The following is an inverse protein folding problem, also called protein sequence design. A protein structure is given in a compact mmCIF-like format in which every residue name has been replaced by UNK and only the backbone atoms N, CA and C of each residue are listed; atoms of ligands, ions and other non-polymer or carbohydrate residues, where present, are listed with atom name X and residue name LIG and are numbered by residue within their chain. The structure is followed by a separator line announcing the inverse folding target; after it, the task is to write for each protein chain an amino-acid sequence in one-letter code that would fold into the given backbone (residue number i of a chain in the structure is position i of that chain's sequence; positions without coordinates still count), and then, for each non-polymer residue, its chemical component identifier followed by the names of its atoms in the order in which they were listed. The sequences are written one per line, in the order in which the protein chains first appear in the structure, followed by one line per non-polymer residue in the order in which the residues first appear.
data_IF_676702028506
#
_entry.id   IF_676702028506
#
_cell.length_a   1.000
_cell.length_b   1.000
_cell.length_c   1.000
_cell.angle_alpha   90.00
_cell.angle_beta   90.00
_cell.angle_gamma   90.00
#
_symmetry.space_group_name_H-M   'P 1'
#
loop_
_entity.id
_entity.type
_entity.pdbx_description
1 polymer ?
#
# COMPACT_ATOMS: atom_id res chain seq x y z
N UNK A 1 23.42 17.52 -6.86
CA UNK A 1 22.36 16.91 -8.29
C UNK A 1 21.14 16.20 -7.32
N UNK A 2 21.23 15.41 -6.56
CA UNK A 2 21.07 14.45 -5.66
C UNK A 2 20.03 15.05 -4.45
N UNK A 3 20.69 16.21 -4.07
CA UNK A 3 20.40 17.01 -3.46
C UNK A 3 18.86 17.87 -3.05
N UNK A 4 19.31 18.32 -4.34
CA UNK A 4 18.25 19.26 -4.91
C UNK A 4 17.12 18.75 -5.56
N UNK A 5 17.41 17.42 -5.82
CA UNK A 5 16.28 16.22 -6.44
C UNK A 5 15.28 16.04 -5.25
N UNK A 6 15.76 15.58 -3.81
CA UNK A 6 15.20 15.14 -3.27
C UNK A 6 14.42 16.65 -1.95
N UNK A 7 15.04 17.73 -2.43
CA UNK A 7 14.43 18.96 -1.66
C UNK A 7 13.32 19.51 -2.32
N UNK A 8 13.25 19.45 -4.05
CA UNK A 8 12.00 19.47 -4.75
C UNK A 8 10.82 18.30 -4.68
N UNK A 9 11.07 17.24 -4.16
CA UNK A 9 10.08 15.87 -4.21
C UNK A 9 9.92 16.40 -2.93
N UNK A 10 10.70 16.60 -1.57
CA UNK A 10 10.06 17.24 -0.10
C UNK A 10 8.94 18.32 -0.19
N UNK A 11 9.49 19.69 -1.45
CA UNK A 11 8.34 20.96 -1.28
C UNK A 11 7.12 20.18 -2.06
N UNK A 12 7.10 19.59 -3.15
CA UNK A 12 6.08 19.19 -3.99
C UNK A 12 5.11 18.59 -2.94
N UNK A 13 5.29 17.27 -2.41
CA UNK A 13 4.57 16.81 -1.30
C UNK A 13 4.03 17.24 -0.36
N UNK A 14 4.87 18.65 0.31
CA UNK A 14 4.45 19.27 1.49
C UNK A 14 3.45 20.30 0.83
N UNK A 15 3.67 20.77 -0.71
CA UNK A 15 2.72 21.53 -1.05
C UNK A 15 1.42 20.76 -1.69
N UNK A 16 1.52 19.50 -1.76
CA UNK A 16 0.11 18.85 -2.02
C UNK A 16 -0.61 18.52 -0.78
N UNK A 17 0.04 18.01 0.17
CA UNK A 17 -0.62 17.55 1.75
C UNK A 17 -1.41 19.18 1.91
N UNK A 18 -0.75 20.31 1.94
CA UNK A 18 -1.52 21.74 2.58
C UNK A 18 -2.69 21.93 1.73
N UNK A 19 -2.62 21.23 0.42
CA UNK A 19 -4.09 21.51 -0.79
C UNK A 19 -4.73 21.07 -0.37
N UNK A 20 -4.75 19.43 -0.34
CA UNK A 20 -5.90 18.38 0.53
C UNK A 20 -6.50 18.78 1.40
N UNK A 21 -5.39 19.23 2.51
CA UNK A 21 -5.65 19.86 3.96
C UNK A 21 -6.67 20.82 3.84
N UNK A 22 -6.50 21.94 2.78
CA UNK A 22 -7.15 22.81 2.81
C UNK A 22 -8.76 22.57 2.55
N UNK A 23 -9.00 21.73 1.51
CA UNK A 23 -10.12 21.29 0.53
C UNK A 23 -10.87 20.81 1.31
N UNK A 24 -10.07 19.57 2.47
CA UNK A 24 -10.87 18.64 3.39
C UNK A 24 -11.42 20.03 4.44
N UNK A 25 -10.62 20.66 5.04
CA UNK A 25 -11.16 21.80 5.97
C UNK A 25 -12.32 22.59 5.77
N UNK A 26 -12.11 23.40 4.09
CA UNK A 26 -13.43 23.86 3.41
C UNK A 26 -14.63 23.47 3.09
N UNK A 27 -14.07 21.87 2.66
CA UNK A 27 -15.77 21.36 2.33
C UNK A 27 -16.42 20.77 4.17
N UNK A 28 -15.37 20.41 5.50
CA UNK A 28 -16.12 20.18 5.94
C UNK A 28 -17.09 21.71 7.03
N UNK A 29 -16.26 22.54 6.80
CA UNK A 29 -16.60 24.18 6.80
C UNK A 29 -17.94 24.63 6.59
N UNK A 30 -18.30 23.66 5.51
CA UNK A 30 -19.41 23.77 4.26
C UNK A 30 -20.27 23.17 5.03
N UNK A 31 -20.35 22.07 5.48
CA UNK A 31 -20.81 21.05 5.58
C UNK A 31 -21.11 21.40 7.05
N UNK A 32 -20.53 21.93 8.51
CA UNK A 32 -21.34 22.23 9.04
C UNK A 32 -21.76 23.71 9.14
N UNK A 33 -21.83 24.30 8.25
CA UNK A 33 -22.51 25.80 7.84
C UNK A 33 -23.86 25.48 7.17
N UNK A 34 -23.98 23.84 6.42
CA UNK A 34 -25.20 23.97 5.85
C UNK A 34 -26.21 22.94 7.05
N UNK A 35 -25.16 22.21 7.93
CA UNK A 35 -26.24 21.55 8.95
C UNK A 35 -26.66 22.89 9.99
N UNK A 36 -26.00 23.81 10.22
CA UNK A 36 -26.59 25.10 11.01
C UNK A 36 -27.77 25.91 10.44
N UNK A 37 -27.32 25.87 8.84
CA UNK A 37 -28.45 26.60 8.12
C UNK A 37 -29.98 25.87 8.38
N UNK A 38 -29.66 24.72 8.27
CA UNK A 38 -30.65 23.46 8.04
C UNK A 38 -31.40 23.60 9.60
N UNK A 39 -30.91 23.69 10.25
CA UNK A 39 -31.56 23.55 12.19
C UNK A 39 -32.27 24.81 12.16
N UNK A 40 -31.99 25.97 11.77
CA UNK A 40 -32.18 27.95 12.42
C UNK A 40 -32.79 28.14 10.85
N UNK A 41 -32.94 28.01 10.10
CA UNK A 41 -33.08 28.62 8.93
C UNK A 41 -34.24 28.27 8.12
N UNK A 42 -35.46 29.01 7.91
CA UNK A 42 -36.59 28.62 6.92
C UNK A 42 -36.65 29.31 5.74
N UNK A 43 -35.09 29.28 5.84
CA UNK A 43 -35.43 30.18 3.78
C UNK A 43 -34.94 29.25 3.13
N UNK A 44 -35.69 28.59 2.19
CA UNK A 44 -35.71 27.23 1.21
C UNK A 44 -35.01 27.76 0.12
N UNK A 45 -34.52 28.68 -0.20
CA UNK A 45 -33.73 29.43 -0.84
C UNK A 45 -32.06 28.91 -0.97
N UNK A 46 -31.61 30.12 0.34
CA UNK A 46 -30.54 29.36 0.58
C UNK A 46 -30.15 28.44 1.46
N UNK A 47 -30.89 27.43 1.58
CA UNK A 47 -30.88 26.09 1.55
C UNK A 47 -30.28 25.08 0.28
N UNK A 48 -31.48 25.26 -0.43
CA UNK A 48 -30.79 24.92 -2.05
C UNK A 48 -29.75 24.62 -2.34
N UNK A 49 -29.18 26.21 -1.91
CA UNK A 49 -27.94 26.74 -2.54
C UNK A 49 -27.10 25.97 -1.49
N UNK A 50 -27.16 25.90 -0.64
CA UNK A 50 -25.78 25.07 0.50
C UNK A 50 -25.83 23.50 0.42
N UNK A 51 -27.03 22.93 -0.11
CA UNK A 51 -27.26 21.39 -0.40
C UNK A 51 -26.52 21.19 -1.65
N UNK A 52 -26.60 22.43 -2.25
CA UNK A 52 -25.69 21.88 -3.45
C UNK A 52 -24.47 22.33 -3.82
N UNK A 53 -23.94 23.23 -3.36
CA UNK A 53 -22.80 23.22 -2.80
C UNK A 53 -21.76 21.70 -2.06
N UNK A 54 -23.16 21.41 -0.79
CA UNK A 54 -22.57 20.57 0.14
C UNK A 54 -22.26 19.02 -1.12
N UNK A 55 -23.35 19.08 -1.68
CA UNK A 55 -23.51 17.83 -2.35
C UNK A 55 -22.44 17.78 -3.48
N UNK A 56 -21.42 18.96 -3.96
CA UNK A 56 -20.33 18.85 -5.08
C UNK A 56 -19.41 18.79 -4.46
N UNK A 57 -18.80 18.95 -2.45
CA UNK A 57 -17.99 18.91 -2.64
C UNK A 57 -18.00 17.74 -1.62
N UNK A 58 -18.78 17.39 -1.28
CA UNK A 58 -19.06 15.54 -0.74
C UNK A 58 -18.63 14.52 -2.23
N UNK A 59 -19.24 14.78 -3.63
CA UNK A 59 -18.90 13.46 -4.44
C UNK A 59 -17.53 13.82 -4.87
N UNK A 60 -17.14 15.31 -4.98
CA UNK A 60 -15.51 15.18 -5.25
C UNK A 60 -14.45 15.07 -4.13
N UNK A 61 -14.80 14.73 -2.76
CA UNK A 61 -13.84 14.02 -1.76
C UNK A 61 -13.97 12.60 -2.23
N UNK A 62 -15.38 12.01 -2.19
CA UNK A 62 -15.33 10.57 -2.25
C UNK A 62 -14.97 10.51 -3.72
N UNK A 63 -14.90 10.81 -4.51
CA UNK A 63 -14.26 10.81 -6.19
C UNK A 63 -12.83 10.72 -5.58
N UNK A 64 -11.97 11.26 -4.93
CA UNK A 64 -10.96 11.42 -4.77
C UNK A 64 -10.50 10.64 -3.69
N UNK A 65 -11.24 10.26 -2.68
CA UNK A 65 -10.92 8.88 -1.99
C UNK A 65 -10.92 7.66 -2.49
N UNK A 66 -11.80 7.95 -3.46
CA UNK A 66 -11.82 6.54 -4.25
C UNK A 66 -10.93 6.32 -5.06
N UNK A 67 -10.01 7.26 -5.97
CA UNK A 67 -9.22 7.25 -6.71
C UNK A 67 -8.11 7.28 -6.02
N UNK A 68 -7.35 7.63 -4.87
CA UNK A 68 -6.18 7.33 -4.20
C UNK A 68 -6.95 5.94 -3.15
N UNK A 69 -7.49 5.33 -3.17
CA UNK A 69 -8.07 4.06 -2.83
C UNK A 69 -7.36 3.11 -3.87
N UNK A 70 -7.77 3.12 -5.14
CA UNK A 70 -7.22 2.86 -6.68
C UNK A 70 -6.04 2.63 -7.11
N UNK A 71 -5.00 3.93 -6.42
CA UNK A 71 -3.91 4.00 -6.89
C UNK A 71 -2.84 3.94 -5.57
N UNK A 72 -3.42 3.46 -4.43
CA UNK A 72 -2.63 2.48 -3.47
C UNK A 72 -2.34 1.50 -3.55
N UNK A 73 -3.92 0.90 -3.98
CA UNK A 73 -3.95 -0.74 -3.98
C UNK A 73 -2.95 -1.51 -4.91
N UNK A 74 -2.34 -2.17 -4.94
CA UNK A 74 -1.64 -2.89 -6.11
C UNK A 74 -2.70 -3.77 -7.27
N UNK A 75 -2.34 -3.63 -8.31
CA UNK A 75 -3.49 -3.60 -9.30
C UNK A 75 -4.15 -5.70 -9.52
N UNK A 76 -3.27 -6.58 -8.73
CA UNK A 76 -3.67 -7.96 -8.14
C UNK A 76 -4.68 -8.10 -7.55
N UNK A 77 -4.57 -6.92 -6.46
CA UNK A 77 -5.79 -6.79 -5.37
C UNK A 77 -6.49 -6.09 -5.38
N UNK A 78 -6.96 -5.30 -6.56
CA UNK A 78 -7.45 -3.65 -6.26
C UNK A 78 -9.08 -3.92 -5.85
N UNK A 79 -9.26 -5.25 -6.92
CA UNK A 79 -10.42 -5.61 -6.55
C UNK A 79 -11.42 -5.85 -5.64
N UNK A 80 -10.50 -7.08 -4.40
CA UNK A 80 -10.28 -7.46 -3.23
C UNK A 80 -10.72 -5.96 -2.40
N UNK A 81 -9.77 -5.28 -2.78
CA UNK A 81 -9.56 -3.96 -1.71
C UNK A 81 -10.24 -2.97 -1.81
N UNK A 82 -10.94 -2.51 -3.02
CA UNK A 82 -11.92 -1.75 -3.57
C UNK A 82 -13.51 -2.54 -3.10
N UNK A 83 -13.54 -3.88 -2.76
CA UNK A 83 -14.69 -4.34 -2.04
C UNK A 83 -14.60 -4.18 -0.61
N UNK A 84 -13.62 -4.43 -0.07
CA UNK A 84 -13.46 -4.08 1.22
C UNK A 84 -13.91 -2.66 1.79
N UNK A 85 -13.39 -1.89 0.79
CA UNK A 85 -13.48 -0.40 1.22
C UNK A 85 -15.22 0.17 1.18
N UNK A 86 -15.82 -0.84 0.01
CA UNK A 86 -17.55 -0.06 -0.70
C UNK A 86 -17.99 -0.83 1.06
N UNK A 87 -17.71 -2.31 1.50
CA UNK A 87 -18.31 -2.86 2.45
C UNK A 87 -18.00 -2.06 3.66
N UNK A 88 -16.92 -1.40 4.11
CA UNK A 88 -16.61 -0.56 5.25
C UNK A 88 -17.26 0.62 5.34
N UNK A 89 -17.60 1.10 4.17
CA UNK A 89 -18.11 2.72 3.54
C UNK A 89 -19.42 2.79 3.48
N UNK A 90 -20.28 1.26 3.10
CA UNK A 90 -21.37 1.35 3.35
C UNK A 90 -21.74 0.60 4.64
N UNK A 91 -21.25 0.02 5.38
CA UNK A 91 -21.31 -0.43 6.65
C UNK A 91 -21.18 1.31 7.97
N UNK A 92 -19.84 2.01 7.46
CA UNK A 92 -20.21 2.99 8.71
C UNK A 92 -21.66 3.51 7.99
N UNK A 93 -21.56 4.13 6.59
CA UNK A 93 -22.99 4.75 6.28
C UNK A 93 -24.16 4.82 7.21
N UNK A 94 -24.65 3.08 6.96
CA UNK A 94 -25.77 2.55 7.78
C UNK A 94 -25.86 2.69 9.60
N UNK A 95 -24.42 2.89 9.91
CA UNK A 95 -24.32 2.53 11.52
C UNK A 95 -24.27 3.88 11.83
N UNK A 96 -24.21 5.22 11.25
CA UNK A 96 -24.06 6.24 11.48
C UNK A 96 -25.31 6.97 11.38
N UNK A 97 -26.12 6.35 9.79
CA UNK A 97 -27.24 6.91 10.00
C UNK A 97 -28.78 6.00 11.26
N UNK A 98 -28.17 5.01 11.58
CA UNK A 98 -29.02 4.63 12.69
C UNK A 98 -28.74 5.22 14.07
N UNK A 99 -27.04 5.79 14.54
CA UNK A 99 -26.99 6.76 15.18
C UNK A 99 -27.44 7.94 15.20
N UNK A 100 -26.98 8.57 14.44
CA UNK A 100 -27.85 9.87 14.11
C UNK A 100 -29.41 10.19 13.94
N UNK A 101 -30.33 8.99 13.68
CA UNK A 101 -31.56 8.77 13.58
C UNK A 101 -31.77 8.18 14.85
N UNK A 102 -31.66 7.81 15.65
CA UNK A 102 -31.75 7.62 17.21
C UNK A 102 -31.09 8.59 18.11
N UNK A 103 -30.43 9.72 17.65
CA UNK A 103 -30.38 10.74 18.28
C UNK A 103 -31.06 11.97 18.11
N UNK A 104 -31.68 11.99 16.70
CA UNK A 104 -32.88 12.65 16.23
C UNK A 104 -34.51 12.59 16.60
N UNK A 105 -34.69 11.49 17.26
CA UNK A 105 -35.74 11.16 17.65
C UNK A 105 -35.75 11.81 19.23
N UNK A 106 -34.42 11.43 20.16
CA UNK A 106 -34.61 11.55 21.39
C UNK A 106 -34.40 13.37 21.78
N UNK A 107 -33.41 14.12 21.02
CA UNK A 107 -33.47 15.36 21.53
C UNK A 107 -33.41 16.40 20.21
N UNK A 108 -34.44 15.86 18.94
CA UNK A 108 -34.83 16.76 18.12
C UNK A 108 -34.01 17.22 16.75
N UNK A 109 -34.66 16.89 15.87
CA UNK A 109 -33.58 17.75 14.62
C UNK A 109 -32.90 18.76 14.50
N UNK A 110 -33.31 20.18 14.98
CA UNK A 110 -32.47 20.50 14.90
C UNK A 110 -31.33 20.81 16.06
N UNK A 111 -31.36 20.16 17.41
CA UNK A 111 -30.22 19.92 18.44
C UNK A 111 -29.36 18.49 17.99
N UNK A 112 -29.85 17.83 16.81
CA UNK A 112 -28.99 16.83 16.40
C UNK A 112 -28.35 16.97 15.21
N UNK A 113 -28.45 18.36 14.65
CA UNK A 113 -27.71 19.00 13.36
C UNK A 113 -27.11 19.52 13.92
N UNK A 114 -26.69 20.46 15.31
CA UNK A 114 -25.83 21.43 15.65
C UNK A 114 -24.99 19.85 16.64
N UNK A 115 -25.45 19.51 17.34
CA UNK A 115 -24.66 18.62 17.92
C UNK A 115 -23.49 17.79 16.55
N UNK A 116 -23.81 17.42 15.48
CA UNK A 116 -23.48 16.96 14.34
C UNK A 116 -22.02 18.12 13.51
N UNK A 117 -22.41 19.45 14.04
CA UNK A 117 -22.26 20.64 13.41
C UNK A 117 -21.15 20.48 14.23
N UNK A 118 -21.05 20.58 15.77
CA UNK A 118 -19.86 20.85 16.62
C UNK A 118 -19.21 19.24 16.42
N UNK A 119 -19.56 18.21 16.07
CA UNK A 119 -18.48 17.22 15.92
C UNK A 119 -17.98 17.05 14.79
N UNK A 120 -17.72 17.83 14.03
CA UNK A 120 -17.56 18.52 12.34
C UNK A 120 -16.67 19.34 13.17
N UNK A 121 -16.33 19.97 13.70
CA UNK A 121 -15.55 21.00 14.22
C UNK A 121 -14.49 21.04 15.22
N UNK A 122 -14.80 19.33 15.54
CA UNK A 122 -13.98 19.27 16.54
C UNK A 122 -12.95 18.20 16.25
N UNK A 123 -14.04 17.36 14.88
CA UNK A 123 -13.01 16.51 13.90
C UNK A 123 -11.74 17.32 13.10
N UNK A 124 -12.48 18.40 12.26
CA UNK A 124 -11.38 19.36 12.19
C UNK A 124 -10.36 19.80 12.72
N UNK A 125 -10.33 20.19 14.46
CA UNK A 125 -8.99 20.20 15.26
C UNK A 125 -8.41 18.93 15.45
N UNK A 126 -9.11 17.84 15.71
CA UNK A 126 -8.08 16.79 16.11
C UNK A 126 -7.67 16.07 14.97
N UNK A 127 -8.05 16.43 13.51
CA UNK A 127 -7.04 16.44 12.57
C UNK A 127 -5.75 17.49 12.68
N UNK A 128 -6.19 18.44 12.69
CA UNK A 128 -4.38 18.79 13.12
C UNK A 128 -3.59 18.61 14.11
N UNK A 129 -4.29 17.92 14.81
CA UNK A 129 -3.75 17.33 15.92
C UNK A 129 -2.72 15.75 15.19
N UNK A 130 -3.56 15.37 14.55
CA UNK A 130 -2.92 13.90 13.76
C UNK A 130 -2.71 14.54 12.24
N UNK A 131 -1.51 15.11 12.23
CA UNK A 131 -0.65 14.97 11.15
C UNK A 131 -0.80 13.58 10.68
N UNK A 132 -1.19 13.42 9.66
CA UNK A 132 -1.03 11.85 8.82
C UNK A 132 0.12 11.44 8.83
N UNK A 133 1.00 11.25 9.66
CA UNK A 133 1.70 10.67 10.42
C UNK A 133 2.44 9.89 8.94
N UNK A 134 3.58 10.52 8.19
CA UNK A 134 4.46 9.79 7.18
C UNK A 134 3.67 7.91 7.11
N UNK A 135 2.73 7.76 6.63
CA UNK A 135 2.67 6.67 6.01
C UNK A 135 4.05 6.32 5.13
N UNK A 136 4.81 6.09 5.58
CA UNK A 136 5.66 5.35 4.74
C UNK A 136 4.51 4.82 3.70
N UNK A 137 4.21 4.67 2.47
CA UNK A 137 4.23 4.97 1.72
C UNK A 137 4.78 3.47 0.81
N UNK A 138 4.61 2.78 1.42
CA UNK A 138 5.73 0.92 1.22
C UNK A 138 5.66 1.29 -0.68
N UNK A 139 6.73 1.76 -1.36
CA UNK A 139 6.75 1.79 -2.46
C UNK A 139 6.60 0.34 -3.50
N UNK A 140 5.44 0.25 -3.36
CA UNK A 140 5.16 -0.67 -4.64
C UNK A 140 5.56 -0.63 -5.89
N UNK A 141 5.74 0.79 -6.19
CA UNK A 141 6.10 0.54 -7.45
C UNK A 141 7.08 -0.53 -7.88
N UNK A 142 6.69 -1.32 -8.88
CA UNK A 142 7.32 -2.12 -9.87
C UNK A 142 9.36 -1.92 -10.01
N UNK A 143 9.94 -2.23 -9.23
CA UNK A 143 11.29 -2.36 -9.81
C UNK A 143 11.44 -3.52 -10.49
N UNK A 144 11.35 -3.44 -12.01
CA UNK A 144 12.27 -3.72 -12.98
C UNK A 144 14.08 -4.05 -13.11
N UNK A 145 14.33 -4.44 -11.80
CA UNK A 145 15.86 -4.44 -11.57
C UNK A 145 15.91 -6.01 -11.42
N UNK A 146 14.93 -6.47 -11.90
CA UNK A 146 15.28 -8.07 -11.80
C UNK A 146 15.59 -8.29 -13.62
N UNK A 147 17.03 -9.08 -13.50
CA UNK A 147 17.03 -9.78 -14.53
C UNK A 147 16.17 -10.61 -14.94
N UNK A 148 15.61 -10.56 -15.97
CA UNK A 148 14.56 -11.55 -16.84
C UNK A 148 14.87 -12.62 -16.81
N UNK A 149 13.93 -13.87 -16.30
CA UNK A 149 14.76 -15.28 -16.41
C UNK A 149 15.06 -15.87 -17.86
N UNK A 150 16.43 -15.76 -17.77
CA UNK A 150 16.81 -16.43 -19.48
C UNK A 150 16.25 -17.84 -19.13
N UNK A 151 15.03 -17.86 -19.97
CA UNK A 151 14.25 -19.40 -20.66
C UNK A 151 14.88 -19.80 -21.98
N UNK A 152 15.23 -20.76 -22.34
CA UNK A 152 15.33 -20.99 -23.75
C UNK A 152 13.73 -21.94 -24.04
N UNK A 153 12.68 -21.86 -23.60
CA UNK A 153 11.53 -22.02 -24.25
C UNK A 153 10.28 -21.96 -23.19
N UNK A 154 9.25 -20.78 -23.69
CA UNK A 154 8.53 -20.36 -22.57
C UNK A 154 8.00 -21.53 -22.51
N UNK A 155 7.88 -21.87 -21.04
CA UNK A 155 7.02 -22.80 -20.19
C UNK A 155 5.43 -22.27 -20.18
N UNK A 156 4.70 -23.33 -20.39
CA UNK A 156 3.12 -23.33 -20.22
C UNK A 156 3.08 -22.54 -18.16
N UNK A 157 1.62 -21.57 -18.66
CA UNK A 157 1.68 -20.81 -17.08
C UNK A 157 1.31 -21.86 -15.92
N UNK A 158 0.56 -22.71 -16.08
CA UNK A 158 0.54 -23.84 -14.96
C UNK A 158 1.81 -25.04 -14.77
N UNK A 159 2.74 -24.62 -15.88
CA UNK A 159 3.71 -25.82 -15.62
C UNK A 159 4.40 -25.57 -14.00
N UNK A 160 4.57 -26.96 -13.51
CA UNK A 160 4.35 -27.10 -12.34
C UNK A 160 5.74 -26.66 -11.15
N UNK A 161 6.05 -27.09 -9.74
CA UNK A 161 6.30 -26.48 -9.04
C UNK A 161 7.73 -25.71 -9.47
N UNK A 162 8.25 -24.40 -9.51
CA UNK A 162 9.37 -23.88 -9.44
C UNK A 162 10.32 -23.83 -8.46
N UNK A 163 11.07 -24.29 -8.68
CA UNK A 163 12.60 -24.35 -7.74
C UNK A 163 12.99 -23.17 -8.64
N UNK A 164 13.96 -21.98 -7.55
CA UNK A 164 14.70 -20.84 -8.31
C UNK A 164 15.73 -20.93 -6.99
N UNK A 165 17.05 -21.55 -8.14
CA UNK A 165 18.34 -21.56 -7.10
C UNK A 165 19.10 -20.08 -7.19
N UNK A 166 19.65 -19.41 -6.12
CA UNK A 166 20.15 -17.95 -6.45
C UNK A 166 21.90 -18.08 -5.45
N UNK A 167 22.40 -18.18 -6.11
CA UNK A 167 24.36 -18.74 -5.73
C UNK A 167 24.75 -16.98 -5.17
N UNK A 168 25.43 -16.85 -4.00
CA UNK A 168 25.87 -15.88 -3.42
C UNK A 168 27.25 -16.39 -3.13
N UNK A 169 28.32 -15.35 -3.36
CA UNK A 169 29.91 -15.62 -3.00
C UNK A 169 29.96 -14.67 -1.74
N UNK A 170 29.75 -15.28 -0.81
CA UNK A 170 29.83 -14.38 0.74
C UNK A 170 30.90 -14.03 1.14
N UNK A 171 31.59 -13.15 1.86
CA UNK A 171 33.15 -12.16 2.66
C UNK A 171 32.82 -13.67 3.90
N UNK A 172 34.47 -14.00 3.85
CA UNK A 172 34.46 -15.15 4.71
C UNK A 172 34.41 -14.60 6.21
N UNK A 173 34.75 -13.43 6.39
CA UNK A 173 34.50 -12.66 7.40
C UNK A 173 33.11 -12.01 7.54
N UNK A 174 32.37 -12.40 7.24
CA UNK A 174 30.92 -11.64 6.75
C UNK A 174 29.65 -12.67 6.39
N UNK A 175 29.80 -14.23 7.12
CA UNK A 175 29.25 -14.97 6.84
C UNK A 175 27.69 -15.14 7.82
N UNK A 176 28.08 -14.74 9.37
CA UNK A 176 27.02 -14.41 10.13
C UNK A 176 26.25 -13.20 10.18
N UNK A 177 26.51 -12.47 9.75
CA UNK A 177 25.94 -10.93 9.58
C UNK A 177 24.98 -11.61 8.27
N UNK A 178 25.36 -11.82 6.91
CA UNK A 178 24.89 -12.69 5.88
C UNK A 178 23.52 -13.49 6.39
N UNK A 179 24.09 -14.79 6.52
CA UNK A 179 22.90 -15.29 7.72
C UNK A 179 21.67 -15.21 8.30
N UNK A 180 22.26 -13.97 8.85
CA UNK A 180 21.54 -13.12 9.83
C UNK A 180 20.44 -12.38 9.06
N UNK A 181 20.76 -11.37 7.92
CA UNK A 181 19.99 -10.74 7.14
C UNK A 181 18.84 -11.35 5.48
N UNK A 182 19.28 -12.73 5.81
CA UNK A 182 18.60 -13.93 4.86
C UNK A 182 17.42 -14.33 5.66
N UNK A 183 17.39 -13.60 7.39
CA UNK A 183 16.01 -14.25 7.43
C UNK A 183 15.02 -13.24 7.03
N UNK A 184 15.33 -12.12 7.23
CA UNK A 184 14.45 -11.33 6.32
C UNK A 184 14.02 -11.03 4.56
N UNK A 185 15.04 -12.12 4.38
CA UNK A 185 15.11 -12.83 2.38
C UNK A 185 13.53 -13.64 2.55
N UNK A 186 14.04 -14.63 3.77
CA UNK A 186 13.06 -15.58 3.88
C UNK A 186 11.42 -15.20 4.10
N UNK A 187 11.32 -14.15 4.87
CA UNK A 187 10.65 -13.46 5.49
C UNK A 187 9.82 -13.09 3.95
N UNK A 188 10.23 -12.18 3.49
CA UNK A 188 9.71 -11.62 2.34
C UNK A 188 9.48 -12.88 0.85
N UNK A 189 10.06 -13.39 1.13
CA UNK A 189 9.67 -14.71 0.03
C UNK A 189 9.03 -15.02 0.45
N UNK A 190 8.21 -15.58 1.58
CA UNK A 190 7.43 -16.35 2.12
C UNK A 190 5.98 -15.57 2.03
N UNK A 191 6.09 -14.07 2.15
CA UNK A 191 4.67 -13.30 2.05
C UNK A 191 4.71 -13.10 0.84
N UNK A 192 5.58 -13.52 0.02
CA UNK A 192 5.36 -12.61 -1.90
C UNK A 192 5.32 -14.40 -2.59
N UNK A 193 4.81 -15.06 -1.69
CA UNK A 193 4.04 -16.43 -2.17
C UNK A 193 4.70 -17.83 -2.28
N UNK A 194 6.09 -17.97 -1.74
CA UNK A 194 6.92 -18.80 -2.02
C UNK A 194 6.58 -19.82 -1.11
N UNK A 195 6.10 -21.16 -1.17
CA UNK A 195 6.12 -21.86 0.12
C UNK A 195 7.27 -22.99 0.83
N UNK A 196 7.73 -22.60 0.21
CA UNK A 196 9.31 -23.10 0.65
C UNK A 196 10.55 -22.68 0.38
N UNK A 197 11.35 -22.33 1.26
CA UNK A 197 12.30 -21.68 0.84
C UNK A 197 14.13 -22.17 2.55
N UNK A 198 15.07 -22.02 1.37
CA UNK A 198 16.02 -23.05 2.43
C UNK A 198 17.20 -21.99 2.13
N UNK A 199 18.54 -22.05 3.06
CA UNK A 199 19.59 -21.58 2.54
C UNK A 199 20.67 -22.67 2.95
N UNK A 200 21.48 -23.10 1.99
CA UNK A 200 22.52 -24.04 1.81
C UNK A 200 23.74 -22.93 1.94
N UNK A 201 24.81 -23.68 2.64
CA UNK A 201 25.65 -23.30 2.33
C UNK A 201 26.67 -24.91 1.73
N UNK A 202 27.68 -24.76 0.42
CA UNK A 202 29.20 -25.67 0.33
C UNK A 202 29.80 -26.25 1.41
N UNK A 203 29.44 -26.94 1.24
CA UNK A 203 30.67 -28.17 2.03
C UNK A 203 32.05 -27.77 1.63
N UNK A 204 32.01 -27.76 0.35
CA UNK A 204 33.27 -27.98 -0.40
C UNK A 204 34.26 -26.09 -0.35
N UNK A 205 33.18 -25.24 -0.32
CA UNK A 205 33.90 -24.13 -0.28
C UNK A 205 32.45 -22.94 0.82
N UNK A 206 32.83 -22.89 2.05
CA UNK A 206 32.44 -22.28 2.67
C UNK A 206 32.31 -21.00 2.80
N UNK A 207 32.57 -20.19 1.46
CA UNK A 207 31.91 -18.72 0.79
C UNK A 207 31.03 -18.62 0.47
N UNK A 208 30.67 -19.76 -0.27
CA UNK A 208 29.37 -20.22 -1.60
C UNK A 208 28.59 -20.68 -0.66
N UNK A 209 27.22 -20.22 -0.65
CA UNK A 209 25.55 -19.97 -0.58
C UNK A 209 24.79 -20.03 -1.48
N UNK A 210 23.56 -20.94 -1.42
CA UNK A 210 22.26 -21.13 -2.33
C UNK A 210 21.64 -21.09 -1.39
N UNK A 211 20.33 -19.72 -2.19
CA UNK A 211 19.08 -19.74 -1.44
C UNK A 211 18.32 -20.39 -2.81
N UNK A 212 17.67 -21.43 -2.01
CA UNK A 212 16.73 -21.94 -2.56
C UNK A 212 15.48 -21.93 -2.30
N UNK A 213 14.37 -21.46 -3.39
CA UNK A 213 13.00 -21.07 -2.64
C UNK A 213 12.02 -21.78 -4.23
N UNK A 214 10.41 -22.09 -3.61
CA UNK A 214 9.93 -23.12 -4.66
C UNK A 214 8.57 -21.89 -4.45
N UNK A 215 8.02 -21.64 -5.95
CA UNK A 215 6.84 -21.12 -6.22
C UNK A 215 6.11 -22.41 -6.51
N UNK A 216 4.52 -22.75 -6.66
CA UNK A 216 3.43 -23.44 -6.80
C UNK A 216 3.36 -23.14 -8.47
N UNK A 217 3.79 -22.44 -9.62
CA UNK A 217 3.48 -22.69 -10.73
C UNK A 217 4.51 -21.22 -11.35
N UNK A 218 4.88 -21.52 -12.37
CA UNK A 218 5.71 -20.44 -13.40
C UNK A 218 4.77 -19.24 -13.18
N UNK A 219 3.59 -19.26 -13.45
CA UNK A 219 2.45 -17.87 -13.68
C UNK A 219 2.86 -17.54 -12.60
N UNK A 220 2.83 -18.08 -11.39
CA UNK A 220 3.04 -17.28 -9.68
C UNK A 220 4.13 -16.85 -9.58
N UNK A 221 5.44 -17.81 -10.39
CA UNK A 221 6.71 -17.20 -10.49
C UNK A 221 6.85 -15.62 -10.77
N UNK A 222 6.48 -15.61 -12.60
CA UNK A 222 6.25 -14.06 -13.12
C UNK A 222 5.87 -13.21 -12.29
N UNK A 223 4.59 -13.55 -11.49
CA UNK A 223 3.97 -12.24 -10.95
C UNK A 223 4.38 -11.92 -9.61
N UNK A 224 5.45 -12.93 -9.20
CA UNK A 224 6.12 -12.64 -7.75
C UNK A 224 7.47 -11.76 -8.14
N UNK A 225 7.68 -12.29 -9.82
CA UNK A 225 8.72 -10.81 -10.47
C UNK A 225 8.63 -9.32 -10.56
N UNK A 226 6.67 -9.33 -10.87
CA UNK A 226 5.84 -7.73 -11.55
C UNK A 226 5.62 -7.56 -10.48
N UNK A 227 5.47 -8.17 -9.45
CA UNK A 227 5.25 -7.62 -7.61
C UNK A 227 6.33 -6.97 -6.87
N UNK A 228 7.54 -7.32 -7.37
CA UNK A 228 8.98 -6.74 -6.67
C UNK A 228 9.19 -5.60 -6.45
N UNK A 229 8.72 -5.08 -5.62
CA UNK A 229 8.51 -3.56 -4.99
C UNK A 229 9.95 -3.21 -4.28
N UNK A 230 10.36 -1.61 -4.38
CA UNK A 230 11.30 -1.03 -4.32
C UNK A 230 11.90 -1.76 -2.57
N UNK A 231 10.93 -1.79 -1.72
CA UNK A 231 11.02 -2.56 -0.08
C UNK A 231 11.48 -3.79 -0.28
N UNK A 232 11.70 -4.86 -1.45
CA UNK A 232 11.76 -5.87 -1.25
C UNK A 232 13.46 -5.62 -1.83
N UNK A 233 13.39 -4.64 -3.07
CA UNK A 233 15.42 -4.40 -3.39
C UNK A 233 15.47 -3.81 -2.45
N UNK A 234 15.30 -3.13 -1.30
CA UNK A 234 16.54 -2.64 0.02
C UNK A 234 16.59 -3.74 0.74
N UNK A 235 15.83 -4.84 1.02
CA UNK A 235 15.68 -5.81 1.82
C UNK A 235 16.78 -6.92 0.88
N UNK A 236 17.17 -7.34 -0.13
CA UNK A 236 17.78 -8.10 -1.19
C UNK A 236 19.47 -7.12 -1.04
N UNK A 237 19.57 -5.98 -1.53
CA UNK A 237 20.65 -5.21 -1.32
C UNK A 237 21.20 -4.96 0.08
N UNK A 238 20.82 -5.49 1.34
CA UNK A 238 21.44 -5.74 2.51
C UNK A 238 21.78 -6.81 2.29
N UNK A 239 21.76 -7.95 1.92
CA UNK A 239 21.97 -8.75 1.91
C UNK A 239 23.20 -9.31 0.66
N UNK A 240 23.36 -8.43 0.03
CA UNK A 240 24.15 -8.35 -1.11
C UNK A 240 25.09 -7.55 -1.18
N UNK A 241 25.09 -6.68 0.30
CA UNK A 241 26.44 -5.67 0.78
C UNK A 241 27.57 -6.64 1.43
N UNK A 242 27.56 -8.19 1.96
CA UNK A 242 28.21 -9.34 2.38
C UNK A 242 28.98 -9.53 1.61
N UNK A 243 28.45 -9.55 0.08
CA UNK A 243 28.83 -10.68 -0.95
C UNK A 243 30.94 -9.81 -1.13
N UNK A 244 31.45 -10.90 -1.79
CA UNK A 244 32.47 -10.29 -2.41
C UNK A 244 32.78 -9.20 -3.11
N UNK A 245 33.20 -8.25 -3.14
CA UNK A 245 33.20 -7.30 -4.58
C UNK A 245 33.75 -7.63 -5.72
N UNK A 246 32.86 -7.23 -6.69
CA UNK A 246 32.51 -7.78 -7.60
C UNK A 246 32.19 -9.10 -8.24
N UNK A 247 31.57 -9.54 -7.46
CA UNK A 247 30.94 -10.84 -7.84
C UNK A 247 29.34 -10.59 -8.10
N UNK A 248 28.62 -11.53 -8.83
CA UNK A 248 27.37 -11.12 -9.28
C UNK A 248 26.70 -12.37 -8.73
N UNK A 249 25.15 -12.70 -8.04
CA UNK A 249 24.53 -13.20 -7.77
C UNK A 249 24.05 -14.22 -9.31
N UNK A 250 24.22 -15.22 -9.39
CA UNK A 250 23.61 -16.43 -10.33
C UNK A 250 22.21 -17.22 -10.19
N UNK A 251 20.94 -16.62 -10.99
CA UNK A 251 19.86 -17.37 -10.80
C UNK A 251 19.52 -18.09 -11.74
N UNK A 252 19.26 -19.52 -11.11
CA UNK A 252 18.62 -20.69 -12.16
C UNK A 252 17.88 -20.62 -11.68
N UNK A 253 16.82 -21.35 -12.58
CA UNK A 253 15.34 -21.61 -12.56
C UNK A 253 15.01 -22.98 -12.88
N UNK A 254 14.48 -23.83 -12.59
CA UNK A 254 14.44 -25.27 -12.31
C UNK A 254 12.55 -25.90 -12.22
N UNK A 255 12.41 -26.18 -13.34
CA UNK A 255 10.62 -27.00 -13.71
C UNK A 255 10.52 -28.11 -13.04
N UNK A 256 10.00 -28.81 -12.52
CA UNK A 256 9.54 -29.51 -11.95
C UNK A 256 8.81 -30.55 -13.19
N UNK A 257 9.25 -31.37 -13.87
CA UNK A 257 8.54 -32.78 -14.80
C UNK A 257 7.15 -33.08 -14.66
N UNK A 258 5.92 -33.40 -14.75
CA UNK A 258 5.66 -34.00 -14.12
C UNK A 258 5.39 -35.29 -14.91
N UNK A 259 5.71 -36.28 -14.58
CA UNK A 259 5.50 -37.50 -15.25
C UNK A 259 3.78 -37.94 -15.76
N UNK A 260 3.77 -38.52 -16.78
CA UNK A 260 2.48 -38.47 -17.72
C UNK A 260 1.94 -39.23 -16.78
#
# INVERSE_FOLDING_TARGET
RWRSRRRCRAAAADTGENVARRVVAGASALYALAALALAHVQNIGLLSVAMLATGVAWISILSALQVAAQMTLPAWVRARGLAAFVVVFMGGMALGSILWGQVATRIGIPAALTTAALGMVVAIGLTWRFKLGHHEVLDFTPTLDWAAPVVAEVPEPDSGPVMVTIEYRVQATKRTEFVSEMQAVREMRRRNGAYFWELFHDSADPSRYIECFMDESWLEHLRQHERASVADAAIRQRAKQYMVEGESTKSQHWLADREP
#
